data_IF_332431370964
#
_entry.id   IF_332431370964
#
_cell.length_a   1.000
_cell.length_b   1.000
_cell.length_c   1.000
_cell.angle_alpha   90.00
_cell.angle_beta   90.00
_cell.angle_gamma   90.00
#
_symmetry.space_group_name_H-M   'P 1'
#
loop_
_entity.id
_entity.type
_entity.pdbx_description
1 polymer ?
#
# COMPACT_ATOMS: atom_id res chain seq x y z
N UNK A 1 -12.54 -12.24 0.01
CA UNK A 1 -11.60 -11.77 -1.01
C UNK A 1 -11.15 -11.03 -0.82
N UNK A 2 -11.59 -9.74 -0.76
CA UNK A 2 -11.51 -8.30 -1.31
C UNK A 2 -10.61 -8.13 0.20
N UNK A 3 -10.92 -8.56 1.14
CA UNK A 3 -9.97 -8.46 2.78
C UNK A 3 -8.67 -8.93 2.28
N UNK A 4 -8.37 -10.06 1.51
CA UNK A 4 -7.13 -10.60 1.02
C UNK A 4 -6.36 -9.93 0.37
N UNK A 5 -6.69 -8.86 -0.59
CA UNK A 5 -6.46 -7.83 -2.03
C UNK A 5 -5.76 -7.11 -1.19
N UNK A 6 -5.92 -6.54 0.26
CA UNK A 6 -5.44 -5.70 0.95
C UNK A 6 -4.39 -5.41 1.79
N UNK A 7 -4.58 -6.89 2.78
CA UNK A 7 -3.78 -7.32 3.57
C UNK A 7 -2.89 -7.80 3.69
N UNK A 8 -3.13 -8.71 2.24
CA UNK A 8 -1.84 -9.59 2.08
C UNK A 8 -0.22 -8.50 2.00
N UNK A 9 -0.42 -7.58 0.78
CA UNK A 9 0.80 -6.87 0.80
C UNK A 9 1.35 -6.28 2.40
N UNK A 10 0.14 -6.03 3.53
CA UNK A 10 0.62 -6.09 4.94
C UNK A 10 1.65 -6.22 5.39
N UNK A 11 0.70 -8.31 5.30
CA UNK A 11 1.26 -9.37 6.04
C UNK A 11 2.75 -9.33 5.26
N UNK A 12 2.77 -9.08 3.82
CA UNK A 12 3.95 -9.13 3.49
C UNK A 12 5.23 -8.14 3.88
N UNK A 13 4.76 -7.43 4.12
CA UNK A 13 5.63 -6.05 4.62
C UNK A 13 6.21 -7.08 6.48
N UNK A 14 5.32 -7.06 7.00
CA UNK A 14 5.69 -7.58 8.46
C UNK A 14 6.36 -8.86 8.37
N UNK A 15 5.79 -9.80 7.43
CA UNK A 15 6.60 -11.13 7.66
C UNK A 15 8.17 -10.82 6.95
N UNK A 16 7.98 -10.08 5.98
CA UNK A 16 9.70 -10.09 4.92
C UNK A 16 10.36 -9.51 5.86
N UNK A 17 9.82 -8.32 6.69
CA UNK A 17 10.63 -7.66 7.95
C UNK A 17 11.08 -8.62 8.98
N UNK A 18 10.16 -9.09 9.75
CA UNK A 18 10.30 -9.82 10.94
C UNK A 18 11.45 -11.23 10.38
N UNK A 19 11.10 -11.60 9.25
CA UNK A 19 11.99 -13.01 8.28
C UNK A 19 13.08 -12.73 7.80
N UNK A 20 13.68 -11.65 7.97
CA UNK A 20 14.72 -10.83 7.30
C UNK A 20 16.30 -11.61 7.98
N UNK A 21 16.18 -12.64 8.94
CA UNK A 21 17.12 -13.82 9.93
C UNK A 21 17.05 -15.06 9.65
N UNK A 22 15.97 -15.05 8.85
CA UNK A 22 15.48 -16.50 8.73
C UNK A 22 16.08 -17.13 7.14
N UNK A 23 16.09 -16.56 6.33
CA UNK A 23 17.07 -17.52 5.13
C UNK A 23 17.65 -15.85 4.20
N UNK A 24 18.21 -16.33 3.33
CA UNK A 24 18.94 -14.72 2.49
C UNK A 24 17.97 -14.34 1.34
N UNK A 25 17.03 -14.91 0.83
CA UNK A 25 16.08 -14.71 -0.27
C UNK A 25 14.30 -14.69 0.98
N UNK A 26 14.58 -14.96 1.90
CA UNK A 26 12.74 -15.36 2.63
C UNK A 26 12.10 -13.94 2.20
N UNK A 27 12.40 -12.70 2.55
CA UNK A 27 11.82 -11.61 2.45
C UNK A 27 11.67 -10.78 0.77
N UNK A 28 12.23 -11.48 0.13
CA UNK A 28 12.02 -11.08 -1.20
C UNK A 28 11.16 -11.88 -2.25
N UNK A 29 11.01 -13.25 -2.10
CA UNK A 29 10.33 -14.15 -2.07
C UNK A 29 8.81 -13.85 -1.41
N UNK A 30 8.57 -13.94 -0.08
CA UNK A 30 7.58 -13.75 0.82
C UNK A 30 6.81 -12.57 0.02
N UNK A 31 7.00 -11.39 0.42
CA UNK A 31 6.51 -10.04 -0.33
C UNK A 31 6.03 -9.83 -1.72
N UNK A 32 7.19 -10.44 -2.78
CA UNK A 32 6.69 -10.90 -4.27
C UNK A 32 5.81 -11.60 -4.25
N UNK A 33 5.40 -12.82 -3.96
CA UNK A 33 4.55 -13.84 -3.77
C UNK A 33 2.86 -13.08 -3.11
N UNK A 34 3.03 -12.65 -2.21
CA UNK A 34 1.93 -12.07 -1.52
C UNK A 34 1.25 -10.71 -2.41
N UNK A 35 1.93 -10.11 -3.10
CA UNK A 35 1.58 -9.06 -4.07
C UNK A 35 1.46 -9.83 -5.15
N UNK A 36 1.97 -10.48 -5.44
CA UNK A 36 1.31 -11.49 -6.84
C UNK A 36 -0.11 -12.17 -6.56
N UNK A 37 -0.38 -12.84 -5.45
CA UNK A 37 -1.64 -13.10 -4.92
C UNK A 37 -2.10 -12.59 -5.27
N UNK A 38 -2.16 -11.15 -4.33
CA UNK A 38 -3.19 -9.94 -4.04
C UNK A 38 -3.31 -9.35 -5.70
N UNK A 39 -2.33 -9.01 -6.62
CA UNK A 39 -2.83 -9.01 -8.15
C UNK A 39 -3.60 -10.13 -8.50
N UNK A 40 -3.76 -11.13 -8.99
CA UNK A 40 -4.10 -12.32 -9.44
C UNK A 40 -5.92 -12.14 -8.18
N UNK A 41 -6.07 -12.02 -7.31
CA UNK A 41 -7.39 -11.91 -6.82
C UNK A 41 -8.00 -10.43 -7.04
N UNK A 42 -7.18 -9.50 -7.11
CA UNK A 42 -7.75 -8.19 -7.65
C UNK A 42 -8.10 -8.41 -9.41
N UNK A 43 -7.67 -9.19 -10.11
CA UNK A 43 -8.04 -9.39 -11.29
C UNK A 43 -9.43 -10.56 -11.45
N UNK A 44 -9.60 -11.48 -10.52
CA UNK A 44 -10.66 -11.62 -10.24
C UNK A 44 -11.98 -11.25 -9.87
N UNK A 45 -11.63 -10.67 -9.16
CA UNK A 45 -12.79 -9.38 -8.26
C UNK A 45 -13.18 -8.18 -9.74
N UNK A 46 -12.40 -7.81 -10.26
CA UNK A 46 -12.35 -6.81 -11.56
C UNK A 46 -13.63 -7.90 -12.45
N UNK A 47 -13.00 -9.02 -12.56
CA UNK A 47 -13.58 -9.44 -13.84
C UNK A 47 -15.44 -10.36 -13.11
N UNK A 48 -15.40 -10.26 -11.95
CA UNK A 48 -16.56 -10.86 -11.47
C UNK A 48 -17.59 -9.17 -11.25
N UNK A 49 -17.02 -8.55 -10.92
CA UNK A 49 -17.81 -7.16 -10.80
C UNK A 49 -18.20 -6.98 -12.41
N UNK A 50 -17.36 -7.18 -13.74
CA UNK A 50 -18.05 -7.37 -14.78
C UNK A 50 -18.63 -7.93 -15.14
N UNK A 51 -18.91 -8.90 -14.92
CA UNK A 51 -20.01 -9.83 -14.78
C UNK A 51 -21.35 -10.19 -14.12
N UNK A 52 -21.24 -9.66 -13.04
CA UNK A 52 -22.53 -9.87 -12.31
C UNK A 52 -22.69 -8.61 -11.38
N UNK A 53 -21.88 -7.58 -11.62
CA UNK A 53 -22.36 -5.87 -11.00
C UNK A 53 -22.52 -5.86 -10.07
N UNK A 54 -21.53 -6.67 -8.72
CA UNK A 54 -21.54 -7.17 -7.35
C UNK A 54 -20.32 -6.28 -6.71
N UNK A 55 -20.59 -5.18 -6.76
CA UNK A 55 -20.48 -4.32 -6.24
C UNK A 55 -20.75 -3.83 -4.42
N UNK A 56 -19.74 -3.55 -3.76
CA UNK A 56 -20.52 -3.83 -1.98
C UNK A 56 -19.25 -2.53 -1.36
N UNK A 57 -20.01 -2.10 -0.11
CA UNK A 57 -19.04 -1.52 0.76
C UNK A 57 -19.04 -2.73 1.79
N UNK A 58 -17.67 -3.50 1.89
CA UNK A 58 -17.68 -3.97 3.38
C UNK A 58 -17.11 -3.31 4.62
N UNK A 59 -18.07 -3.14 5.77
CA UNK A 59 -17.32 -2.36 6.73
C UNK A 59 -16.45 -3.51 7.73
N UNK A 60 -14.89 -3.25 7.95
CA UNK A 60 -14.40 -4.10 8.31
C UNK A 60 -14.87 -3.61 10.85
N UNK A 61 -14.90 -2.70 11.17
CA UNK A 61 -15.08 -2.17 12.10
C UNK A 61 -15.33 -0.51 12.32
N UNK A 62 -15.87 -0.49 13.25
CA UNK A 62 -16.16 0.93 13.89
C UNK A 62 -15.10 1.50 14.28
N UNK A 63 -14.20 2.38 13.89
CA UNK A 63 -13.14 3.35 13.89
C UNK A 63 -13.34 4.70 14.94
N UNK A 64 -14.31 5.67 14.77
CA UNK A 64 -14.28 6.34 15.55
C UNK A 64 -15.96 6.42 15.63
N UNK A 65 -16.26 6.41 16.71
CA UNK A 65 -17.88 7.00 17.42
C UNK A 65 -18.17 8.07 18.36
N UNK A 66 -18.75 8.99 17.90
CA UNK A 66 -18.81 10.23 18.90
C UNK A 66 -19.53 11.19 18.59
N UNK A 67 -20.88 11.01 19.72
CA UNK A 67 -22.35 11.86 19.19
C UNK A 67 -23.19 11.78 18.11
N UNK A 68 -22.38 11.87 17.28
CA UNK A 68 -23.84 11.74 16.05
C UNK A 68 -22.37 11.61 14.80
N UNK A 69 -21.04 11.86 15.18
CA UNK A 69 -20.50 11.12 13.96
C UNK A 69 -19.77 10.14 14.15
N UNK A 70 -19.82 9.45 13.30
CA UNK A 70 -19.29 7.77 12.80
C UNK A 70 -18.33 7.32 11.55
N UNK A 71 -17.09 7.17 12.14
CA UNK A 71 -16.28 6.41 11.00
C UNK A 71 -16.14 5.03 11.05
N UNK A 72 -16.30 4.16 9.87
CA UNK A 72 -16.48 3.05 9.41
C UNK A 72 -14.63 2.66 9.19
N UNK A 73 -13.99 1.90 9.35
CA UNK A 73 -13.20 1.05 8.10
C UNK A 73 -13.62 0.28 7.59
N UNK A 74 -13.43 0.77 6.32
CA UNK A 74 -14.43 -0.12 5.32
C UNK A 74 -13.68 -0.36 3.52
N UNK A 75 -14.06 -0.90 3.52
CA UNK A 75 -13.77 -1.48 1.67
C UNK A 75 -15.13 -1.10 1.04
N UNK A 76 -14.81 0.25 0.37
CA UNK A 76 -15.76 0.17 -0.72
C UNK A 76 -15.17 -0.20 -2.03
N UNK A 77 -16.01 -1.19 -2.73
CA UNK A 77 -15.55 -1.73 -4.04
C UNK A 77 -16.68 -0.96 -5.02
N UNK A 78 -16.56 -0.55 -5.94
CA UNK A 78 -16.96 0.18 -7.30
C UNK A 78 -16.42 -0.12 -8.52
N UNK A 79 -16.39 0.11 -9.85
CA UNK A 79 -16.37 0.16 -11.01
C UNK A 79 -15.00 0.77 -10.94
N UNK A 80 -14.65 2.04 -10.70
CA UNK A 80 -13.65 2.79 -10.25
C UNK A 80 -12.54 1.70 -9.78
N UNK A 81 -12.83 1.83 -8.14
CA UNK A 81 -11.93 1.33 -7.26
C UNK A 81 -11.65 -0.24 -7.69
N UNK A 82 -12.46 -0.71 -8.39
CA UNK A 82 -11.83 -1.83 -8.86
C UNK A 82 -11.33 -2.30 -10.12
N UNK A 83 -11.28 -1.37 -11.07
CA UNK A 83 -10.35 -0.81 -12.12
C UNK A 83 -8.45 -0.67 -11.30
N UNK A 84 -8.48 0.29 -10.59
CA UNK A 84 -7.50 0.79 -9.83
C UNK A 84 -6.92 -0.27 -8.85
N UNK A 85 -7.74 -0.94 -8.36
CA UNK A 85 -7.08 -2.31 -7.79
C UNK A 85 -6.17 -3.35 -8.32
N UNK A 86 -6.97 -3.44 -9.94
CA UNK A 86 -5.68 -4.08 -10.44
C UNK A 86 -5.22 -3.64 -11.32
N UNK A 87 -4.68 -2.34 -11.70
CA UNK A 87 -3.47 -1.28 -11.89
C UNK A 87 -2.16 -1.18 -10.84
N UNK A 88 -2.56 -1.10 -9.40
CA UNK A 88 -2.15 -0.65 -8.15
C UNK A 88 -1.18 -2.16 -8.08
N UNK A 89 -2.16 -3.19 -7.98
CA UNK A 89 -1.52 -4.88 -7.58
C UNK A 89 -0.39 -5.16 -8.55
N UNK A 90 -1.11 -4.57 -9.79
CA UNK A 90 -0.19 -5.63 -10.76
C UNK A 90 0.94 -4.84 -11.26
N UNK A 91 1.14 -3.46 -11.22
CA UNK A 91 2.35 -2.34 -11.10
C UNK A 91 3.41 -2.96 -10.20
N UNK A 92 2.27 -3.13 -8.90
CA UNK A 92 3.56 -3.19 -7.62
C UNK A 92 4.08 -4.39 -7.37
N UNK A 93 3.14 -5.68 -8.25
CA UNK A 93 4.15 -7.17 -8.52
C UNK A 93 5.08 -7.11 -9.03
N UNK A 94 5.02 -5.74 -10.37
CA UNK A 94 5.82 -6.21 -11.45
C UNK A 94 7.48 -5.47 -10.89
N UNK A 95 7.01 -4.10 -9.86
CA UNK A 95 7.98 -3.47 -9.37
C UNK A 95 8.91 -4.44 -8.25
N UNK A 96 8.28 -5.22 -7.18
CA UNK A 96 8.79 -6.27 -6.83
C UNK A 96 9.77 -6.80 -7.36
N UNK A 97 9.26 -7.66 -8.85
CA UNK A 97 9.85 -8.28 -9.20
C UNK A 97 11.31 -7.87 -9.93
N UNK A 98 10.82 -6.68 -10.27
CA UNK A 98 11.89 -6.11 -10.81
C UNK A 98 12.85 -5.67 -9.41
N UNK A 99 12.58 -5.42 -8.40
CA UNK A 99 13.48 -5.06 -7.39
C UNK A 99 14.68 -6.27 -6.76
N UNK A 100 14.34 -7.52 -6.91
CA UNK A 100 14.75 -8.63 -6.44
C UNK A 100 16.19 -8.50 -7.05
N UNK A 101 16.70 -8.21 -8.53
CA UNK A 101 17.46 -8.13 -8.85
C UNK A 101 18.14 -6.96 -8.71
N UNK A 102 17.60 -5.63 -9.27
CA UNK A 102 17.68 -4.31 -8.65
C UNK A 102 18.78 -3.95 -7.50
N UNK A 103 17.61 -4.73 -6.63
CA UNK A 103 18.61 -4.63 -4.66
C UNK A 103 19.49 -5.88 -4.89
N UNK A 104 20.12 -6.67 -6.00
CA UNK A 104 20.68 -8.03 -5.44
C UNK A 104 21.63 -7.69 -5.03
N UNK A 105 22.28 -6.23 -4.74
CA UNK A 105 23.98 -5.99 -3.87
C UNK A 105 23.77 -5.17 -2.60
N UNK A 106 22.36 -5.25 -2.28
CA UNK A 106 22.52 -4.23 -1.51
C UNK A 106 22.33 -5.00 -0.36
N UNK A 107 23.02 -4.98 0.98
CA UNK A 107 22.23 -5.64 2.37
C UNK A 107 21.41 -5.32 2.75
N UNK A 108 20.46 -4.04 2.90
CA UNK A 108 19.69 -4.02 3.40
C UNK A 108 17.58 -4.13 2.57
N UNK A 109 18.09 -5.02 1.66
CA UNK A 109 17.23 -5.85 0.57
C UNK A 109 15.77 -5.56 1.57
N UNK A 110 16.06 -7.22 2.42
CA UNK A 110 14.58 -6.79 3.02
C UNK A 110 13.89 -5.73 4.03
N UNK A 111 14.53 -4.72 4.16
CA UNK A 111 14.10 -3.37 4.35
C UNK A 111 13.51 -3.02 3.01
N UNK A 112 13.85 -2.67 2.06
CA UNK A 112 13.37 -2.32 1.19
C UNK A 112 12.09 -2.83 0.67
N UNK A 113 12.31 -4.19 0.34
CA UNK A 113 11.13 -4.76 0.19
C UNK A 113 9.79 -4.72 0.84
N UNK A 114 10.04 -4.72 2.55
CA UNK A 114 9.15 -4.61 3.21
C UNK A 114 8.38 -3.00 3.08
N UNK A 115 9.35 -2.27 2.82
CA UNK A 115 9.00 -0.78 2.42
C UNK A 115 7.84 -0.81 1.02
N UNK A 116 8.17 -1.67 0.31
CA UNK A 116 7.21 -1.51 -1.27
C UNK A 116 6.04 -2.03 -0.44
N UNK A 117 6.22 -2.83 0.38
CA UNK A 117 4.76 -3.75 0.31
C UNK A 117 4.68 -3.44 1.31
N UNK A 118 4.72 -2.15 2.28
CA UNK A 118 3.53 -1.54 2.97
C UNK A 118 2.99 0.00 2.22
N UNK A 119 3.90 0.38 1.60
CA UNK A 119 3.65 1.26 0.40
C UNK A 119 2.14 0.58 -0.33
N UNK A 120 2.63 -0.33 -0.91
CA UNK A 120 1.51 -0.88 -1.67
C UNK A 120 0.09 -1.21 -0.84
N UNK A 121 0.40 -1.47 0.54
CA UNK A 121 -0.69 -1.58 1.48
C UNK A 121 -1.54 -0.08 1.91
N UNK A 122 -1.20 0.73 1.70
CA UNK A 122 -1.57 2.43 1.94
C UNK A 122 -2.13 2.82 0.56
N UNK A 123 -1.50 2.34 -0.54
CA UNK A 123 -2.56 2.88 -2.08
C UNK A 123 -3.28 2.25 -1.35
N UNK A 124 -3.38 0.55 -1.58
CA UNK A 124 -4.78 -0.10 -1.56
C UNK A 124 -5.77 0.48 -0.69
N UNK A 125 -5.05 1.02 0.52
CA UNK A 125 -6.47 1.33 1.64
C UNK A 125 -6.67 2.55 1.02
N UNK A 126 -6.20 3.86 0.38
CA UNK A 126 -6.68 5.10 -0.32
C UNK A 126 -7.31 4.34 -1.01
N UNK A 127 -7.24 4.06 -2.33
CA UNK A 127 -8.06 2.93 -3.30
C UNK A 127 -9.51 2.89 -2.73
N UNK A 128 -9.21 2.01 -1.70
CA UNK A 128 -10.97 1.52 -1.58
C UNK A 128 -11.35 2.54 0.00
N UNK A 129 -11.01 3.36 -0.08
CA UNK A 129 -11.49 4.03 1.16
C UNK A 129 -12.98 5.00 0.73
N UNK A 130 -13.77 4.24 1.53
CA UNK A 130 -15.34 5.12 1.91
C UNK A 130 -15.48 6.56 2.46
N UNK A 131 -14.62 6.77 3.38
CA UNK A 131 -14.63 7.99 3.87
C UNK A 131 -13.59 8.93 4.00
N UNK A 132 -13.61 9.90 4.28
CA UNK A 132 -12.08 11.23 4.22
C UNK A 132 -11.12 10.87 5.21
N UNK A 133 -11.55 10.15 6.42
CA UNK A 133 -10.86 9.80 7.00
C UNK A 133 -9.90 8.71 6.94
N UNK A 134 -10.10 7.64 6.62
CA UNK A 134 -9.70 6.27 6.06
C UNK A 134 -8.69 6.58 4.16
N UNK A 135 -9.98 7.90 3.98
CA UNK A 135 -8.56 8.32 2.66
C UNK A 135 -7.41 9.53 3.10
N UNK A 136 -7.87 9.88 4.18
CA UNK A 136 -6.46 11.00 5.15
C UNK A 136 -5.66 10.06 5.59
N UNK A 137 -5.75 8.47 6.13
CA UNK A 137 -5.11 7.48 6.36
C UNK A 137 -4.37 6.88 5.56
N UNK A 138 -4.98 7.12 4.34
CA UNK A 138 -4.22 6.39 3.31
C UNK A 138 -3.09 6.72 2.48
N UNK A 139 -3.79 8.20 2.63
CA UNK A 139 -2.53 9.25 1.98
C UNK A 139 -1.49 9.83 2.54
N UNK A 140 -1.62 9.44 3.95
CA UNK A 140 -0.36 9.99 5.37
C UNK A 140 0.58 8.54 5.04
N UNK A 141 -0.24 7.42 4.69
CA UNK A 141 1.00 6.27 4.72
C UNK A 141 1.61 5.71 3.73
N UNK A 142 0.74 6.29 2.37
CA UNK A 142 1.62 6.27 1.34
C UNK A 142 2.85 7.66 1.05
N UNK A 143 2.43 9.01 1.59
CA UNK A 143 3.19 9.91 2.19
C UNK A 143 4.67 9.55 2.94
N UNK A 144 4.11 8.69 3.74
CA UNK A 144 5.32 8.25 4.93
C UNK A 144 6.54 7.07 4.08
N UNK A 145 5.66 6.42 3.16
CA UNK A 145 6.28 5.30 2.71
C UNK A 145 7.52 5.61 1.61
N UNK A 146 6.90 6.72 0.94
CA UNK A 146 7.31 7.50 -0.10
C UNK A 146 8.59 8.04 0.83
N UNK A 147 8.60 8.68 2.18
CA UNK A 147 9.62 9.32 2.25
C UNK A 147 10.94 8.23 2.64
N UNK A 148 10.33 7.05 2.97
CA UNK A 148 11.11 5.81 3.55
C UNK A 148 11.71 5.11 2.88
N UNK A 149 11.22 5.06 1.54
CA UNK A 149 11.56 4.48 0.46
C UNK A 149 12.90 5.41 -0.52
N UNK A 150 12.24 6.91 -0.53
CA UNK A 150 13.22 8.18 -0.81
C UNK A 150 14.77 7.90 -0.32
N UNK A 151 14.24 7.85 1.13
CA UNK A 151 15.51 8.26 2.06
C UNK A 151 15.94 6.66 2.72
N UNK A 152 16.07 5.72 1.48
CA UNK A 152 16.28 4.47 2.05
C UNK A 152 17.97 4.31 2.18
N UNK A 153 18.89 5.22 1.46
CA UNK A 153 20.07 5.31 1.82
C UNK A 153 20.54 6.28 2.84
N UNK A 154 19.97 6.44 3.79
CA UNK A 154 20.11 7.68 4.70
C UNK A 154 21.29 8.03 5.41
N UNK A 155 22.39 7.65 4.58
CA UNK A 155 23.90 7.92 4.68
C UNK A 155 24.03 9.27 3.73
N UNK A 156 23.27 9.14 2.68
CA UNK A 156 23.33 10.35 1.58
C UNK A 156 22.33 11.64 2.22
N UNK A 157 23.10 12.44 2.05
CA UNK A 157 22.38 13.81 2.53
C UNK A 157 20.96 14.54 1.15
N UNK A 158 21.81 14.13 -0.05
CA UNK A 158 20.64 14.59 -0.93
C UNK A 158 19.88 13.49 -1.30
N UNK A 159 19.62 12.47 -0.52
CA UNK A 159 18.68 11.29 -0.56
C UNK A 159 17.82 12.22 0.72
N UNK A 160 18.20 12.60 1.37
CA UNK A 160 17.53 12.60 2.78
C UNK A 160 16.89 13.93 2.55
N UNK A 161 17.56 14.87 1.96
CA UNK A 161 16.90 16.70 1.78
C UNK A 161 15.51 16.19 0.55
N UNK A 162 15.93 15.15 -0.36
CA UNK A 162 14.86 14.77 -1.40
C UNK A 162 13.42 14.32 -0.40
N UNK A 163 14.27 12.87 0.10
CA UNK A 163 12.83 12.14 1.19
C UNK A 163 11.52 13.25 1.90
N UNK A 164 12.80 14.42 2.46
CA UNK A 164 12.27 15.30 3.27
C UNK A 164 11.04 16.56 2.50
N UNK A 165 11.77 17.05 1.47
CA UNK A 165 10.88 17.80 0.63
C UNK A 165 9.48 16.90 0.01
N UNK A 166 9.95 15.93 -0.50
CA UNK A 166 8.76 14.63 -0.68
C UNK A 166 7.59 14.88 0.41
N UNK A 167 8.01 14.55 1.63
CA UNK A 167 6.84 14.15 2.68
C UNK A 167 6.37 15.86 3.11
N UNK A 168 7.20 16.74 2.97
CA UNK A 168 6.83 18.16 3.14
C UNK A 168 5.59 18.50 1.77
N UNK A 169 6.29 18.19 0.70
CA UNK A 169 5.06 18.94 -0.75
C UNK A 169 3.93 17.54 -0.61
N UNK A 170 3.92 16.31 -0.54
CA UNK A 170 2.74 15.76 -0.01
C UNK A 170 2.09 15.71 0.85
N UNK A 171 2.35 16.39 1.74
CA UNK A 171 1.31 16.28 3.35
C UNK A 171 0.88 18.23 3.51
N UNK A 172 1.86 18.96 3.08
CA UNK A 172 1.40 20.13 2.79
C UNK A 172 0.14 20.88 1.47
N UNK A 173 0.36 20.44 0.79
CA UNK A 173 0.12 20.35 -0.29
C UNK A 173 -1.79 19.91 -0.84
N UNK A 174 -1.93 18.72 -0.06
CA UNK A 174 -2.92 18.13 -0.01
C UNK A 174 -4.04 19.12 1.52
N UNK A 175 -3.05 19.22 2.65
CA UNK A 175 -4.34 19.40 4.15
C UNK A 175 -4.63 20.67 3.83
N UNK A 176 -3.69 21.95 3.23
CA UNK A 176 -3.66 23.21 3.50
C UNK A 176 -4.49 23.94 2.07
N UNK A 177 -4.44 23.23 0.79
CA UNK A 177 -5.18 23.39 -0.21
C UNK A 177 -7.23 23.29 -0.13
N UNK A 178 -7.30 22.51 1.04
CA UNK A 178 -8.42 23.06 1.37
C UNK A 178 -9.27 23.95 2.50
N UNK A 179 -8.39 24.56 3.15
CA UNK A 179 -8.22 25.39 4.38
C UNK A 179 -8.63 26.89 3.65
N UNK A 180 -8.16 27.23 1.96
CA UNK A 180 -8.63 28.05 0.95
C UNK A 180 -9.74 28.05 0.23
#
# INVERSE_FOLDING_TARGET
MEYAIIFLPLIGAVVGYLGRSLAKYFSEITTSLLVAISACLSLITFWKGIKSDVYGNYIIFEWISSGGFTANWSINIDPLSSVMLVVVTFVSALVHIYSIGYMSHDPHKPRFMSYLSLFTFSMLALVVSDNFLQLFFGWEGVGLCSYLLIGFWYKKDSANNAAIKAFIAVSYTHLRAHET
#
